data_IF_431134063522
#
_entry.id   IF_431134063522
#
_cell.length_a   1.000
_cell.length_b   1.000
_cell.length_c   1.000
_cell.angle_alpha   90.00
_cell.angle_beta   90.00
_cell.angle_gamma   90.00
#
_symmetry.space_group_name_H-M   'P 1'
#
loop_
_entity.id
_entity.type
_entity.pdbx_description
1 polymer ?
#
# COMPACT_ATOMS: atom_id res chain seq x y z
N UNK A 1 12.38 30.43 -36.29
CA UNK A 1 12.26 29.39 -35.73
C UNK A 1 13.37 28.47 -34.99
N UNK A 2 14.03 29.00 -35.11
CA UNK A 2 15.40 28.67 -34.31
C UNK A 2 14.61 28.84 -32.74
N UNK A 3 14.15 30.05 -32.38
CA UNK A 3 13.53 29.62 -30.46
C UNK A 3 12.29 28.51 -30.32
N UNK A 4 11.99 28.25 -31.22
CA UNK A 4 10.65 27.15 -30.96
C UNK A 4 11.16 26.08 -30.80
N UNK A 5 12.17 25.31 -31.29
CA UNK A 5 12.77 24.17 -31.33
C UNK A 5 13.39 24.14 -29.21
N UNK A 6 13.98 25.26 -29.25
CA UNK A 6 14.52 25.26 -28.16
C UNK A 6 13.73 25.73 -26.92
N UNK A 7 12.46 25.96 -27.16
CA UNK A 7 11.48 26.17 -26.27
C UNK A 7 10.63 24.65 -26.09
N UNK A 8 10.64 24.14 -27.16
CA UNK A 8 9.83 22.49 -27.43
C UNK A 8 10.81 21.65 -26.48
N UNK A 9 12.36 22.08 -26.68
CA UNK A 9 13.19 20.99 -26.08
C UNK A 9 13.26 21.36 -24.19
N UNK A 10 13.14 22.34 -24.05
CA UNK A 10 12.92 23.16 -22.62
C UNK A 10 11.76 22.19 -22.05
N UNK A 11 10.32 22.61 -22.38
CA UNK A 11 9.13 21.62 -22.22
C UNK A 11 9.48 20.36 -21.83
N UNK A 12 9.85 19.61 -23.01
CA UNK A 12 10.29 18.21 -23.10
C UNK A 12 10.83 17.42 -21.75
N UNK A 13 12.44 18.34 -21.61
CA UNK A 13 13.21 18.53 -20.18
C UNK A 13 12.00 18.70 -18.73
N UNK A 14 11.43 19.68 -18.94
CA UNK A 14 10.17 19.92 -17.63
C UNK A 14 8.87 18.77 -17.40
N UNK A 15 8.59 18.49 -18.60
CA UNK A 15 7.97 17.32 -18.45
C UNK A 15 8.17 15.56 -17.76
N UNK A 16 9.50 15.57 -18.65
CA UNK A 16 10.23 14.27 -18.06
C UNK A 16 10.78 14.47 -16.94
N UNK A 17 10.98 15.51 -15.98
CA UNK A 17 11.70 15.91 -14.52
C UNK A 17 9.96 15.56 -13.96
N UNK A 18 8.89 16.07 -14.21
CA UNK A 18 7.81 15.84 -13.26
C UNK A 18 7.22 14.70 -13.50
N UNK A 19 6.85 13.69 -14.02
CA UNK A 19 7.03 12.44 -14.55
C UNK A 19 7.42 11.66 -13.58
N UNK A 20 8.96 11.91 -13.27
CA UNK A 20 10.02 11.18 -12.74
C UNK A 20 9.80 11.75 -10.92
N UNK A 21 9.14 13.47 -10.88
CA UNK A 21 9.21 13.37 -9.49
C UNK A 21 7.28 13.11 -8.77
N UNK A 22 7.24 12.93 -9.63
CA UNK A 22 5.35 11.94 -9.40
C UNK A 22 5.48 10.25 -9.10
N UNK A 23 6.23 9.64 -9.77
CA UNK A 23 6.83 8.34 -9.42
C UNK A 23 8.02 8.29 -8.33
N UNK A 24 8.61 9.31 -7.83
CA UNK A 24 9.23 9.27 -6.69
C UNK A 24 8.58 9.72 -5.48
N UNK A 25 7.59 10.53 -5.39
CA UNK A 25 6.63 10.56 -4.63
C UNK A 25 5.72 9.82 -4.32
N UNK A 26 5.31 8.94 -5.06
CA UNK A 26 4.33 7.64 -5.17
C UNK A 26 5.50 6.75 -4.44
N UNK A 27 6.38 6.42 -4.74
CA UNK A 27 7.71 5.53 -4.25
C UNK A 27 7.67 5.33 -2.73
N UNK A 28 8.33 7.05 -2.66
CA UNK A 28 8.58 7.33 -1.26
C UNK A 28 6.78 7.20 0.20
N UNK A 29 6.17 7.46 -0.53
CA UNK A 29 5.28 7.27 0.75
C UNK A 29 4.36 5.45 0.82
N UNK A 30 4.77 4.70 -0.90
CA UNK A 30 4.47 3.41 -0.21
C UNK A 30 5.39 2.78 0.74
N UNK A 31 7.23 3.59 0.13
CA UNK A 31 8.16 2.91 1.74
C UNK A 31 8.23 3.44 2.93
N UNK A 32 7.18 4.61 3.10
CA UNK A 32 7.17 5.24 4.91
C UNK A 32 5.86 4.01 5.09
N UNK A 33 4.97 3.34 4.24
CA UNK A 33 3.47 2.77 4.65
C UNK A 33 4.24 1.21 4.95
N UNK A 34 5.03 1.03 4.07
CA UNK A 34 5.58 -0.62 3.60
C UNK A 34 5.66 -1.19 5.45
N UNK A 35 6.50 -0.84 5.88
CA UNK A 35 6.44 -1.35 7.31
C UNK A 35 5.50 -1.98 7.98
N UNK A 36 4.54 -1.30 8.18
CA UNK A 36 3.06 -1.32 8.48
C UNK A 36 2.15 -2.07 7.85
N UNK A 37 2.58 -2.46 6.41
CA UNK A 37 1.72 -3.67 5.79
C UNK A 37 2.67 -4.89 6.04
N UNK A 38 3.77 -4.75 5.97
CA UNK A 38 4.14 -6.18 6.02
C UNK A 38 3.47 -6.50 7.56
N UNK A 39 3.87 -6.05 8.69
CA UNK A 39 3.09 -6.41 10.02
C UNK A 39 1.79 -6.64 9.86
N UNK A 40 0.82 -5.87 9.31
CA UNK A 40 -0.59 -6.30 8.84
C UNK A 40 -0.60 -7.47 8.52
N UNK A 41 -0.14 -7.76 7.01
CA UNK A 41 0.05 -9.12 6.54
C UNK A 41 0.60 -10.46 7.25
N UNK A 42 1.80 -10.12 7.96
CA UNK A 42 2.06 -11.11 9.28
C UNK A 42 1.02 -11.32 10.00
N UNK A 43 0.38 -10.42 10.74
CA UNK A 43 -0.71 -10.62 11.61
C UNK A 43 -1.79 -11.16 10.87
N UNK A 44 -1.73 -11.17 9.61
CA UNK A 44 -2.87 -12.12 8.97
C UNK A 44 -2.80 -13.68 8.62
N UNK A 45 -1.55 -13.43 8.46
CA UNK A 45 -0.51 -14.92 8.15
C UNK A 45 -0.88 -15.81 9.15
N UNK A 46 -0.30 -15.24 10.58
CA UNK A 46 -0.77 -16.21 11.78
C UNK A 46 -2.18 -16.14 11.93
N UNK A 47 -3.36 -14.98 11.80
CA UNK A 47 -4.10 -15.98 11.71
C UNK A 47 -4.92 -16.97 10.99
N UNK A 48 -4.68 -16.33 9.51
CA UNK A 48 -4.57 -18.56 8.56
C UNK A 48 -4.12 -19.12 8.98
N UNK A 49 -3.02 -19.40 9.82
CA UNK A 49 -1.54 -20.19 10.05
C UNK A 49 -2.46 -20.72 11.52
N UNK A 50 -2.17 -19.87 12.11
CA UNK A 50 -2.51 -20.11 14.16
C UNK A 50 -3.97 -19.90 14.49
N UNK A 51 -4.62 -19.70 14.05
CA UNK A 51 -6.10 -19.33 14.24
C UNK A 51 -6.36 -19.42 15.60
N UNK A 52 -6.05 -20.63 16.37
CA UNK A 52 -6.35 -21.23 17.60
C UNK A 52 -5.50 -20.34 18.50
N UNK A 53 -4.53 -19.91 18.57
CA UNK A 53 -3.33 -19.34 19.14
C UNK A 53 -3.56 -17.81 19.16
N UNK A 54 -4.19 -17.25 17.61
CA UNK A 54 -3.98 -15.83 17.64
C UNK A 54 -5.78 -15.42 18.33
N UNK A 55 -6.66 -16.44 18.49
CA UNK A 55 -8.08 -15.98 19.55
C UNK A 55 -7.52 -16.01 20.92
N UNK A 56 -6.84 -16.85 21.58
CA UNK A 56 -6.22 -17.27 22.58
C UNK A 56 -5.75 -15.64 23.33
N UNK A 57 -4.80 -14.95 22.27
CA UNK A 57 -3.80 -13.73 22.47
C UNK A 57 -4.45 -12.68 21.58
N UNK A 58 -6.03 -12.99 21.75
CA UNK A 58 -6.59 -11.59 20.68
C UNK A 58 -6.47 -10.53 21.07
N UNK A 59 -6.06 -10.04 22.92
CA UNK A 59 -6.11 -8.56 23.05
C UNK A 59 -4.78 -8.08 22.51
N UNK A 60 -3.78 -8.61 22.29
CA UNK A 60 -2.68 -8.53 21.92
C UNK A 60 -2.06 -7.71 20.26
N UNK A 61 -3.00 -8.84 19.44
CA UNK A 61 -3.52 -8.97 17.98
C UNK A 61 -4.10 -7.91 17.65
N UNK A 62 -5.31 -7.69 18.00
CA UNK A 62 -6.01 -6.09 17.97
C UNK A 62 -5.09 -4.76 18.81
N UNK A 63 -4.60 -4.99 20.05
CA UNK A 63 -3.47 -3.63 19.66
C UNK A 63 -2.68 -3.57 19.05
N UNK A 64 -2.37 -4.64 18.48
CA UNK A 64 -1.09 -4.46 17.32
C UNK A 64 -1.98 -3.32 16.14
N UNK A 65 -2.84 -4.12 15.43
CA UNK A 65 -3.64 -3.91 14.03
C UNK A 65 -4.55 -2.40 15.15
N UNK A 66 -4.55 -2.06 15.60
CA UNK A 66 -5.15 -0.81 15.77
C UNK A 66 -3.70 0.15 16.10
N UNK A 67 -2.75 -0.31 16.17
CA UNK A 67 -1.38 0.61 16.11
C UNK A 67 -1.19 0.72 14.72
N UNK A 68 -0.86 0.00 14.40
CA UNK A 68 -0.80 -0.25 12.99
C UNK A 68 -1.83 0.55 11.94
N UNK A 69 -3.25 0.52 12.13
CA UNK A 69 -4.27 1.87 11.72
C UNK A 69 -4.06 3.08 11.94
N UNK A 70 -3.72 3.16 13.12
CA UNK A 70 -3.25 4.79 13.09
C UNK A 70 -1.58 5.12 12.96
N UNK A 71 -0.89 4.67 12.86
CA UNK A 71 0.49 5.03 12.38
C UNK A 71 0.47 4.90 10.83
N UNK A 72 -0.60 4.18 10.05
CA UNK A 72 -1.22 4.52 8.75
C UNK A 72 -1.61 5.90 8.82
N UNK A 73 -2.52 5.91 9.13
CA UNK A 73 -3.64 7.12 9.35
C UNK A 73 -2.57 8.50 9.55
N UNK A 74 -1.93 8.65 10.83
CA UNK A 74 -0.83 9.56 10.52
C UNK A 74 0.21 10.03 9.84
N UNK A 75 0.64 9.02 9.18
CA UNK A 75 1.60 9.12 8.23
C UNK A 75 1.13 9.84 7.18
N UNK A 76 2.11 11.18 6.86
CA UNK A 76 2.04 11.96 6.12
C UNK A 76 2.17 11.08 4.31
N UNK A 77 1.37 11.19 3.91
CA UNK A 77 1.27 10.94 2.15
C UNK A 77 0.65 12.34 1.39
N UNK A 78 1.20 11.64 0.54
CA UNK A 78 0.54 12.29 -0.98
C UNK A 78 -0.70 12.25 -1.84
N UNK A 79 -0.95 13.45 -1.94
CA UNK A 79 -2.89 13.37 -2.44
C UNK A 79 -3.50 11.98 -3.55
N UNK A 80 -1.84 11.55 -3.97
CA UNK A 80 -1.60 10.15 -5.17
C UNK A 80 -2.30 9.18 -4.60
N UNK A 81 -1.54 8.84 -3.31
CA UNK A 81 -1.70 7.30 -1.97
C UNK A 81 -2.84 7.24 -1.47
N UNK A 82 -3.41 8.37 -1.81
CA UNK A 82 -4.84 8.62 -0.72
C UNK A 82 -5.57 6.85 -0.60
N UNK A 83 -6.07 7.09 -1.73
CA UNK A 83 -7.16 5.48 -1.47
C UNK A 83 -6.43 4.32 -1.45
N UNK A 84 -4.89 3.81 -1.88
CA UNK A 84 -4.13 3.04 -1.39
C UNK A 84 -4.29 2.93 0.34
N UNK A 85 -4.09 3.64 0.57
CA UNK A 85 -3.86 4.17 2.29
C UNK A 85 -5.45 3.92 2.81
N UNK A 86 -6.65 4.27 2.25
CA UNK A 86 -7.79 4.16 2.99
C UNK A 86 -8.12 2.45 2.73
N UNK A 87 -7.93 1.92 2.13
CA UNK A 87 -8.06 0.58 1.62
C UNK A 87 -7.34 -0.16 2.41
N UNK A 88 -5.69 0.34 3.12
CA UNK A 88 -4.91 -0.46 3.90
C UNK A 88 -5.78 -0.54 5.33
N UNK A 89 -5.73 0.72 5.50
CA UNK A 89 -6.85 0.82 6.34
C UNK A 89 -8.23 0.16 6.96
N UNK A 90 -8.80 -0.03 5.38
CA UNK A 90 -9.98 -0.86 5.83
C UNK A 90 -10.46 -2.50 6.24
N UNK A 91 -9.32 -2.69 5.39
CA UNK A 91 -7.91 -4.11 5.49
C UNK A 91 -7.63 -4.54 6.57
N UNK A 92 -7.48 -3.58 7.54
CA UNK A 92 -7.08 -3.63 9.13
C UNK A 92 -8.39 -3.64 9.46
N UNK A 93 -9.20 -2.71 9.51
CA UNK A 93 -10.62 -2.89 10.44
C UNK A 93 -11.04 -4.41 10.44
N UNK A 94 -11.68 -4.28 9.23
CA UNK A 94 -12.06 -6.09 8.97
C UNK A 94 -11.18 -7.01 9.98
N UNK A 95 -9.94 -7.21 9.44
CA UNK A 95 -8.83 -7.91 10.23
C UNK A 95 -9.00 -8.13 11.81
N UNK A 96 -9.09 -7.21 12.07
CA UNK A 96 -9.41 -6.50 13.79
C UNK A 96 -11.38 -7.36 14.05
N UNK A 97 -11.74 -6.99 13.55
CA UNK A 97 -13.19 -8.01 13.18
C UNK A 97 -13.68 -9.65 13.02
N UNK A 98 -12.51 -9.61 12.13
CA UNK A 98 -12.30 -11.11 11.85
C UNK A 98 -11.82 -11.90 13.37
N UNK A 99 -11.07 -10.69 13.89
CA UNK A 99 -10.53 -11.37 15.07
C UNK A 99 -11.03 -11.54 16.66
N UNK A 100 -12.10 -10.51 16.35
CA UNK A 100 -13.14 -9.79 17.58
C UNK A 100 -14.35 -10.65 17.69
N UNK A 101 -15.24 -10.75 16.33
CA UNK A 101 -16.49 -11.49 15.96
C UNK A 101 -16.27 -12.35 15.18
N UNK A 102 -16.16 -13.82 16.15
CA UNK A 102 -16.45 -15.11 15.35
C UNK A 102 -17.33 -15.54 14.63
N UNK A 103 -18.65 -14.57 14.99
CA UNK A 103 -19.69 -14.55 14.12
C UNK A 103 -19.79 -14.61 12.79
N UNK A 104 -19.03 -13.57 12.20
CA UNK A 104 -19.15 -13.27 10.90
C UNK A 104 -17.29 -13.00 10.77
N UNK A 105 -16.67 -13.93 10.93
CA UNK A 105 -15.48 -14.22 10.67
C UNK A 105 -15.19 -14.22 9.31
N UNK A 106 -15.53 -15.37 8.59
CA UNK A 106 -15.29 -15.50 7.49
C UNK A 106 -15.70 -14.42 6.02
N UNK A 107 -16.75 -13.50 6.24
CA UNK A 107 -17.67 -12.45 5.89
C UNK A 107 -16.57 -11.64 5.82
N UNK A 108 -15.54 -10.87 6.91
CA UNK A 108 -14.64 -10.00 7.45
C UNK A 108 -13.51 -10.66 7.05
N UNK A 109 -13.11 -11.88 6.78
CA UNK A 109 -11.91 -12.18 6.17
C UNK A 109 -12.11 -12.03 4.43
N UNK A 110 -13.07 -11.99 3.87
CA UNK A 110 -13.34 -12.23 2.29
C UNK A 110 -13.45 -10.42 2.29
N UNK A 111 -13.87 -9.41 3.39
CA UNK A 111 -13.64 -7.93 2.78
C UNK A 111 -12.10 -7.83 3.32
N UNK A 112 -11.04 -8.49 4.05
CA UNK A 112 -9.68 -8.35 4.28
C UNK A 112 -9.04 -8.57 2.94
N UNK A 113 -9.56 -9.34 2.18
CA UNK A 113 -8.82 -9.85 0.69
C UNK A 113 -9.57 -9.05 -0.31
N UNK A 114 -10.51 -8.73 -0.26
CA UNK A 114 -10.92 -7.37 -1.53
C UNK A 114 -10.46 -6.11 -1.54
N UNK A 115 -10.33 -5.66 -0.08
CA UNK A 115 -9.42 -4.54 0.30
C UNK A 115 -8.04 -4.46 -0.02
N UNK A 116 -7.25 -5.68 0.67
CA UNK A 116 -6.39 -5.82 -0.30
C UNK A 116 -5.86 -5.56 -1.60
N UNK A 117 -6.33 -6.59 -2.59
CA UNK A 117 -6.65 -6.60 -3.73
C UNK A 117 -7.35 -5.14 -4.52
N UNK A 118 -8.06 -4.38 -3.63
CA UNK A 118 -8.26 -3.14 -4.34
C UNK A 118 -7.30 -2.21 -4.11
N UNK A 119 -6.30 -1.93 -2.97
CA UNK A 119 -4.98 -1.70 -2.57
C UNK A 119 -4.10 -1.63 -3.63
N UNK A 120 -4.06 -3.21 -3.74
CA UNK A 120 -3.22 -3.62 -4.79
C UNK A 120 -2.80 -3.06 -6.56
N UNK A 121 -4.63 -2.92 -6.63
CA UNK A 121 -5.32 -2.50 -7.82
C UNK A 121 -4.56 -0.85 -7.99
N UNK A 122 -4.80 -0.15 -7.06
CA UNK A 122 -4.63 1.16 -7.16
C UNK A 122 -3.19 1.55 -7.22
N UNK A 123 -2.71 0.64 -6.61
CA UNK A 123 -0.91 0.96 -6.78
C UNK A 123 -0.48 0.65 -8.06
N UNK A 124 -0.95 -0.71 -8.95
CA UNK A 124 -0.45 -0.84 -10.00
C UNK A 124 -0.90 0.47 -10.99
N UNK A 125 -1.87 0.78 -10.33
CA UNK A 125 -3.10 2.19 -11.44
C UNK A 125 -2.02 3.27 -11.44
N UNK A 126 -1.36 3.61 -10.32
CA UNK A 126 -0.61 4.98 -9.64
C UNK A 126 0.81 4.75 -10.53
N UNK A 127 1.41 3.56 -10.51
CA UNK A 127 2.59 3.07 -11.14
C UNK A 127 2.61 2.35 -12.77
N UNK A 128 1.57 2.24 -13.43
CA UNK A 128 1.41 1.96 -14.21
C UNK A 128 2.94 0.88 -14.71
N UNK A 129 2.34 -0.24 -14.31
CA UNK A 129 2.94 -1.12 -14.93
C UNK A 129 4.17 -1.26 -16.19
N UNK A 130 3.89 -0.99 -16.85
CA UNK A 130 5.13 -0.48 -18.40
C UNK A 130 5.47 0.66 -18.31
N UNK A 131 5.67 1.75 -17.61
CA UNK A 131 6.70 2.36 -17.74
C UNK A 131 7.57 2.32 -16.17
N UNK A 132 7.81 1.20 -15.69
CA UNK A 132 8.47 0.99 -14.55
C UNK A 132 9.60 -0.31 -15.18
N UNK A 133 8.85 -0.72 -16.52
CA UNK A 133 9.80 -2.35 -17.05
C UNK A 133 11.05 -1.19 -18.09
N UNK A 134 10.53 0.13 -18.32
CA UNK A 134 11.67 0.63 -18.69
C UNK A 134 12.60 1.81 -18.23
N UNK A 135 12.37 2.08 -17.08
CA UNK A 135 13.21 2.64 -15.80
C UNK A 135 13.52 2.54 -14.96
N UNK A 136 12.78 1.69 -14.47
CA UNK A 136 13.76 0.38 -13.33
C UNK A 136 15.12 0.13 -13.42
N UNK A 137 15.97 0.25 -12.50
CA UNK A 137 17.01 -0.77 -12.70
C UNK A 137 16.38 -1.73 -11.53
N UNK A 138 15.85 -3.04 -12.35
CA UNK A 138 15.19 -3.94 -10.97
C UNK A 138 16.27 -4.42 -10.17
N UNK A 139 16.10 -4.62 -8.81
CA UNK A 139 16.84 -5.37 -7.74
C UNK A 139 16.11 -6.54 -7.95
N UNK A 140 15.84 -7.24 -8.90
CA UNK A 140 15.02 -8.67 -9.45
C UNK A 140 16.71 -9.88 -9.34
N UNK A 141 17.61 -8.97 -9.06
CA UNK A 141 18.74 -9.68 -8.70
C UNK A 141 19.37 -10.56 -7.52
N UNK A 142 18.11 -10.27 -6.72
CA UNK A 142 18.05 -11.67 -5.90
C UNK A 142 16.70 -12.80 -5.46
N UNK A 143 16.72 -12.96 -6.46
CA UNK A 143 16.46 -14.72 -6.61
C UNK A 143 17.22 -15.35 -7.04
#
# INVERSE_FOLDING_TARGET
MKYIGLLASSICVVVVLLINSYYNIINLDIQRISSYVIEGNMILEDFITKEDYVLKNNDEYIARLLNIKSHIKDTKTSFFTKKYKNYRMKSIENLVNSISDGKEKDKHLELVKRYNDLSEKELDSLLDKNLLEVTYLSTRAYE
#
